data_IF_041340486775
#
_entry.id   IF_041340486775
#
_cell.length_a   1.000
_cell.length_b   1.000
_cell.length_c   1.000
_cell.angle_alpha   90.00
_cell.angle_beta   90.00
_cell.angle_gamma   90.00
#
_symmetry.space_group_name_H-M   'P 1'
#
loop_
_entity.id
_entity.type
_entity.pdbx_description
1 polymer ?
#
# COMPACT_ATOMS: atom_id res chain seq x y z
N UNK A 1 11.22 -6.37 18.31
CA UNK A 1 11.19 -6.71 17.11
C UNK A 1 9.92 -6.23 16.14
N UNK A 2 9.44 -5.73 15.02
CA UNK A 2 8.13 -5.57 14.48
C UNK A 2 7.86 -6.92 14.15
N UNK A 3 6.64 -7.32 14.13
CA UNK A 3 5.91 -8.58 13.12
C UNK A 3 5.89 -8.45 12.01
N UNK A 4 6.00 -9.14 11.12
CA UNK A 4 4.80 -9.02 9.65
C UNK A 4 5.31 -10.09 8.81
N UNK A 5 4.31 -10.04 7.69
CA UNK A 5 4.29 -11.82 7.02
C UNK A 5 5.08 -11.45 5.82
N UNK A 6 5.89 -12.31 5.35
CA UNK A 6 7.01 -12.07 4.49
C UNK A 6 6.33 -13.00 3.17
N UNK A 7 5.91 -12.66 2.23
CA UNK A 7 5.86 -12.97 0.89
C UNK A 7 7.00 -13.03 0.01
N UNK A 8 7.55 -14.08 -0.43
CA UNK A 8 8.82 -14.09 -1.65
C UNK A 8 8.77 -15.54 -2.20
N UNK A 9 9.09 -14.89 -3.70
CA UNK A 9 9.48 -16.32 -4.54
C UNK A 9 10.81 -16.48 -4.68
N UNK A 10 11.48 -15.75 -4.55
CA UNK A 10 12.69 -15.03 -5.20
C UNK A 10 13.64 -14.64 -3.75
N UNK A 11 14.65 -15.31 -3.63
CA UNK A 11 15.70 -15.07 -2.21
C UNK A 11 16.77 -13.58 -2.38
N UNK A 12 16.37 -12.95 -3.77
CA UNK A 12 17.11 -11.77 -3.93
C UNK A 12 16.18 -10.81 -5.25
N UNK A 13 14.36 -10.11 -4.59
CA UNK A 13 13.56 -9.91 -5.04
C UNK A 13 13.98 -8.41 -5.65
N UNK A 14 13.79 -7.81 -6.69
CA UNK A 14 14.52 -5.99 -7.15
C UNK A 14 13.03 -5.25 -6.22
N UNK A 15 12.33 -5.69 -5.65
CA UNK A 15 11.23 -4.49 -5.34
C UNK A 15 9.92 -5.51 -4.25
N UNK A 16 10.83 -4.92 -3.07
CA UNK A 16 9.56 -5.36 -2.14
C UNK A 16 8.58 -4.09 -1.34
N UNK A 17 6.90 -4.57 -1.26
CA UNK A 17 6.10 -3.52 -1.04
C UNK A 17 6.01 -3.83 0.01
N UNK A 18 6.11 -3.18 1.40
CA UNK A 18 5.75 -2.75 2.87
C UNK A 18 4.51 -2.33 2.72
N UNK A 19 3.62 -3.40 3.28
CA UNK A 19 1.86 -3.04 2.92
C UNK A 19 1.34 -3.04 4.48
N UNK A 20 0.24 -1.67 3.91
CA UNK A 20 0.16 -0.90 5.47
C UNK A 20 -1.67 -0.77 4.83
N UNK A 21 -2.47 -1.90 5.96
CA UNK A 21 -4.05 -2.40 5.59
C UNK A 21 -4.97 -0.89 5.89
N UNK A 22 -6.30 -0.54 5.78
CA UNK A 22 -6.79 -0.07 6.00
C UNK A 22 -7.94 0.11 7.39
N UNK A 23 -8.98 0.45 7.79
CA UNK A 23 -9.54 0.10 8.67
C UNK A 23 -8.66 0.85 10.37
N UNK A 24 -8.66 -0.46 11.05
CA UNK A 24 -7.83 -0.17 12.37
C UNK A 24 -6.22 -0.76 11.79
N UNK A 25 -6.22 -0.97 10.47
CA UNK A 25 -4.69 -1.29 10.44
C UNK A 25 -4.38 -2.67 11.23
N UNK A 26 -4.77 -3.52 11.43
CA UNK A 26 -4.62 -4.00 12.96
C UNK A 26 -4.09 -5.83 11.90
N UNK A 27 -3.06 -6.09 11.38
CA UNK A 27 -2.95 -7.29 10.97
C UNK A 27 -2.50 -8.36 12.04
N UNK A 28 -1.67 -8.03 13.05
CA UNK A 28 -1.15 -8.54 14.01
C UNK A 28 -0.98 -9.85 14.29
N UNK A 29 0.31 -10.28 12.88
CA UNK A 29 0.72 -11.57 12.49
C UNK A 29 1.75 -11.85 13.69
N UNK A 30 1.13 -13.53 14.07
CA UNK A 30 1.94 -14.22 15.20
C UNK A 30 1.78 -15.58 15.14
N UNK A 31 2.79 -16.58 15.25
CA UNK A 31 2.59 -17.81 15.00
C UNK A 31 1.88 -18.64 15.90
N UNK A 32 0.61 -19.11 16.50
CA UNK A 32 0.19 -20.21 16.76
C UNK A 32 0.28 -21.54 16.62
N UNK A 33 0.35 -22.34 17.46
CA UNK A 33 0.23 -24.03 17.28
C UNK A 33 0.88 -24.77 16.10
N UNK A 34 2.08 -23.47 15.91
CA UNK A 34 2.82 -23.72 14.08
C UNK A 34 2.29 -22.95 13.06
N UNK A 35 1.30 -22.67 13.55
CA UNK A 35 0.02 -21.83 12.06
C UNK A 35 0.42 -20.55 12.41
N UNK A 36 0.44 -19.76 10.85
CA UNK A 36 0.43 -18.14 10.50
C UNK A 36 -1.14 -17.70 10.83
N UNK A 37 -1.35 -17.30 12.43
CA UNK A 37 -2.68 -16.52 12.41
C UNK A 37 -2.38 -15.19 12.32
N UNK A 38 -3.44 -14.37 11.15
CA UNK A 38 -3.47 -13.05 11.32
C UNK A 38 -4.61 -12.37 10.89
N UNK A 39 -4.75 -11.13 11.33
CA UNK A 39 -6.10 -9.98 10.99
C UNK A 39 -6.47 -9.89 9.81
N UNK A 40 -7.78 -9.07 9.50
CA UNK A 40 -8.06 -8.24 8.43
C UNK A 40 -7.55 -8.96 6.89
N UNK A 41 -8.48 -9.99 7.30
CA UNK A 41 -7.88 -10.77 5.50
C UNK A 41 -8.61 -10.55 4.62
N UNK A 42 -9.80 -9.42 4.62
CA UNK A 42 -10.59 -9.14 3.63
C UNK A 42 -10.00 -7.79 3.20
N UNK A 43 -9.81 -7.03 3.56
CA UNK A 43 -8.76 -6.06 3.31
C UNK A 43 -8.04 -6.20 2.15
N UNK A 44 -8.11 -5.11 1.17
CA UNK A 44 -7.56 -5.53 -0.20
C UNK A 44 -6.11 -5.49 -0.40
N UNK A 45 -5.29 -4.81 0.32
CA UNK A 45 -3.70 -5.24 0.74
C UNK A 45 -3.40 -6.39 1.21
N UNK A 46 -4.31 -6.93 2.24
CA UNK A 46 -4.21 -8.62 2.70
C UNK A 46 -4.09 -9.53 2.01
N UNK A 47 -5.55 -9.46 1.52
CA UNK A 47 -6.05 -10.62 0.59
C UNK A 47 -4.95 -10.42 -0.82
N UNK A 48 -4.91 -8.99 -1.63
CA UNK A 48 -4.09 -9.26 -2.40
C UNK A 48 -2.66 -9.65 -2.38
N UNK A 49 -1.96 -9.63 -1.33
CA UNK A 49 -0.65 -10.02 -0.71
C UNK A 49 0.33 -10.99 -1.72
N UNK A 50 -0.38 -11.94 -2.29
CA UNK A 50 0.16 -13.01 -2.98
C UNK A 50 0.46 -12.55 -4.64
N UNK A 51 -0.64 -11.77 -4.73
CA UNK A 51 -1.05 -11.19 -6.19
C UNK A 51 0.45 -10.41 -6.38
N UNK A 52 0.64 -9.65 -5.90
CA UNK A 52 2.18 -8.75 -5.87
C UNK A 52 3.64 -9.65 -6.40
N UNK A 53 3.35 -10.99 -5.73
CA UNK A 53 4.77 -11.63 -5.59
C UNK A 53 5.02 -12.18 -7.04
N UNK A 54 6.03 -12.32 -7.40
CA UNK A 54 6.64 -13.04 -8.36
C UNK A 54 8.19 -13.20 -8.48
N UNK A 55 8.75 -13.05 -9.64
CA UNK A 55 10.24 -13.37 -9.41
C UNK A 55 10.80 -12.03 -9.38
N UNK A 56 10.12 -11.09 -9.42
CA UNK A 56 11.09 -9.16 -9.03
C UNK A 56 10.38 -8.84 -7.81
N UNK A 57 9.01 -9.16 -7.39
CA UNK A 57 8.27 -8.29 -6.15
C UNK A 57 8.00 -9.32 -5.17
N UNK A 58 8.47 -9.11 -3.62
CA UNK A 58 8.12 -9.54 -2.77
C UNK A 58 7.29 -8.30 -1.55
N UNK A 59 6.41 -9.05 -1.03
CA UNK A 59 5.46 -8.18 -0.24
C UNK A 59 5.87 -8.44 1.71
N UNK A 60 5.96 -7.54 2.52
CA UNK A 60 5.93 -7.70 3.68
C UNK A 60 4.67 -6.93 4.34
N UNK A 61 3.38 -7.38 5.03
CA UNK A 61 2.29 -7.02 5.24
C UNK A 61 2.55 -7.47 6.69
N UNK A 62 2.53 -5.80 7.46
CA UNK A 62 2.39 -5.62 9.10
C UNK A 62 1.02 -4.59 9.31
N UNK A 63 1.14 -4.14 10.56
CA UNK A 63 0.01 -3.56 10.79
C UNK A 63 0.83 -1.72 10.45
N UNK A 64 -0.25 -1.03 9.89
CA UNK A 64 -0.36 0.18 9.91
C UNK A 64 0.25 1.10 11.01
N UNK A 65 0.71 2.16 10.72
CA UNK A 65 2.00 2.97 11.78
C UNK A 65 2.28 4.32 11.04
N UNK A 66 2.27 5.05 12.37
CA UNK A 66 2.88 6.28 11.94
C UNK A 66 4.49 6.57 12.66
N UNK A 67 4.79 5.41 13.02
CA UNK A 67 5.75 5.60 13.87
C UNK A 67 6.92 5.40 13.26
N UNK A 68 7.96 6.48 12.99
CA UNK A 68 9.50 6.40 12.75
C UNK A 68 10.21 4.56 13.13
N UNK A 69 10.30 5.06 14.52
CA UNK A 69 10.87 3.90 14.91
C UNK A 69 10.36 2.52 14.65
N UNK A 70 9.21 2.23 13.99
CA UNK A 70 8.74 1.31 13.81
C UNK A 70 9.05 0.69 12.28
N UNK A 71 8.47 1.96 11.25
CA UNK A 71 9.15 1.38 9.89
C UNK A 71 10.76 1.48 9.51
N UNK A 72 11.54 1.97 10.68
CA UNK A 72 12.62 1.98 10.56
C UNK A 72 13.41 0.57 11.01
N UNK A 73 12.84 -0.26 12.06
CA UNK A 73 12.74 -1.40 12.36
C UNK A 73 12.47 -2.24 11.61
N UNK A 74 11.56 -2.46 10.56
CA UNK A 74 11.10 -3.24 9.69
C UNK A 74 12.15 -2.98 7.98
N UNK A 75 12.64 -1.60 7.78
CA UNK A 75 13.59 -1.36 6.71
C UNK A 75 15.25 -1.68 7.00
N UNK A 76 15.42 -2.08 8.33
CA UNK A 76 16.68 -2.01 8.79
C UNK A 76 16.55 -3.77 8.69
N UNK A 77 15.73 -4.77 9.14
CA UNK A 77 15.35 -5.93 8.67
C UNK A 77 15.26 -6.28 7.08
N UNK A 78 14.87 -5.41 6.26
CA UNK A 78 14.68 -5.88 4.49
C UNK A 78 16.04 -5.50 4.07
N UNK A 79 16.77 -4.63 5.04
CA UNK A 79 18.28 -4.08 3.96
C UNK A 79 19.19 -5.67 4.77
N UNK A 80 19.08 -6.41 5.48
CA UNK A 80 19.70 -7.50 5.92
C UNK A 80 18.83 -8.70 5.02
N UNK A 81 17.96 -9.12 4.35
CA UNK A 81 17.52 -9.86 3.97
C UNK A 81 18.02 -9.63 2.37
N UNK A 82 17.13 -8.80 1.74
CA UNK A 82 17.70 -7.92 0.55
C UNK A 82 18.21 -6.65 0.43
N UNK A 83 19.18 -6.73 0.06
CA UNK A 83 20.23 -5.69 0.41
C UNK A 83 20.37 -4.46 -0.71
N UNK A 84 19.87 -5.11 -2.01
CA UNK A 84 19.95 -4.73 -3.16
C UNK A 84 18.12 -4.53 -3.65
N UNK A 85 17.63 -4.57 -2.74
CA UNK A 85 15.75 -4.44 -3.20
C UNK A 85 15.37 -3.05 -2.93
N UNK A 86 15.01 -2.50 -3.99
CA UNK A 86 14.09 -0.87 -3.95
C UNK A 86 12.99 -1.08 -2.60
N UNK A 87 12.64 -0.54 -2.32
CA UNK A 87 11.35 -0.96 -0.61
C UNK A 87 9.99 0.54 -1.19
N UNK A 88 9.22 0.03 -1.72
CA UNK A 88 7.45 0.93 -1.49
C UNK A 88 6.95 0.45 -0.80
N UNK A 89 5.98 1.37 0.24
CA UNK A 89 5.48 1.29 1.44
C UNK A 89 3.87 1.85 0.57
N UNK A 90 3.37 0.49 0.46
CA UNK A 90 1.78 0.83 0.08
C UNK A 90 0.99 0.77 1.07
N UNK A 91 0.05 1.81 1.45
CA UNK A 91 -1.31 2.31 2.05
C UNK A 91 -2.64 1.87 1.25
N UNK A 92 -3.76 1.49 1.56
CA UNK A 92 -5.33 1.66 1.62
C UNK A 92 -5.58 2.29 2.50
N UNK A 93 -6.87 2.72 2.12
CA UNK A 93 -7.53 3.90 3.13
C UNK A 93 -7.02 4.28 4.14
N UNK A 94 -7.27 4.02 5.62
CA UNK A 94 -7.17 4.33 6.79
C UNK A 94 -5.30 4.16 6.88
N UNK A 95 -4.92 3.04 6.10
CA UNK A 95 -3.42 3.17 5.90
C UNK A 95 -2.38 3.71 5.29
N UNK A 96 -3.30 4.65 4.23
CA UNK A 96 -3.18 5.97 3.94
C UNK A 96 -2.70 7.26 4.62
N UNK A 97 -3.19 7.15 5.90
CA UNK A 97 -3.09 8.05 6.89
C UNK A 97 -1.00 8.10 7.93
N UNK A 98 -0.75 6.89 7.41
CA UNK A 98 0.42 6.17 7.77
C UNK A 98 1.74 6.51 7.05
N UNK A 99 1.03 6.42 5.22
CA UNK A 99 2.30 7.11 3.87
C UNK A 99 2.36 8.43 4.53
N UNK A 100 1.29 9.10 4.41
CA UNK A 100 0.88 10.39 4.31
C UNK A 100 2.08 11.16 5.48
N UNK A 101 2.03 10.24 6.70
CA UNK A 101 2.41 10.78 7.89
C UNK A 101 3.83 10.29 8.12
N UNK A 102 4.68 9.21 7.79
CA UNK A 102 6.17 8.67 6.64
C UNK A 102 6.35 9.52 5.77
N UNK A 103 6.25 10.42 4.75
CA UNK A 103 6.35 10.23 3.87
C UNK A 103 7.92 11.71 4.22
N UNK A 104 7.71 12.72 4.97
CA UNK A 104 9.57 13.40 5.00
C UNK A 104 10.23 12.72 5.55
N UNK A 105 9.89 11.47 6.21
CA UNK A 105 10.94 10.26 7.06
C UNK A 105 11.38 9.51 5.91
N UNK A 106 10.42 8.61 4.86
CA UNK A 106 10.78 8.31 3.94
C UNK A 106 11.42 8.77 2.84
N UNK A 107 11.50 10.00 2.58
CA UNK A 107 11.25 10.08 1.46
C UNK A 107 13.14 10.25 1.06
N UNK A 108 14.25 9.47 1.48
CA UNK A 108 15.19 9.73 0.74
C UNK A 108 15.42 7.90 1.03
N UNK A 109 14.93 7.14 1.98
CA UNK A 109 15.09 5.70 2.39
C UNK A 109 14.34 4.95 1.39
N UNK A 110 13.01 5.31 0.81
CA UNK A 110 12.62 4.08 0.05
C UNK A 110 12.16 4.91 -1.08
N UNK A 111 12.23 4.14 -2.24
CA UNK A 111 11.91 3.91 -3.84
C UNK A 111 10.39 5.14 -3.99
N UNK A 112 9.16 4.77 -3.63
CA UNK A 112 8.09 5.28 -3.63
C UNK A 112 6.86 4.84 -2.65
N UNK A 113 5.63 5.75 -2.61
CA UNK A 113 4.61 5.41 -1.58
C UNK A 113 3.47 5.30 -2.33
N UNK A 114 2.91 4.66 -2.19
CA UNK A 114 1.46 4.54 -2.79
C UNK A 114 0.37 4.13 -2.55
N UNK A 115 -0.41 5.36 -2.57
CA UNK A 115 -1.80 5.20 -1.80
C UNK A 115 -2.78 4.70 -1.92
N UNK A 116 -3.65 4.20 -2.39
CA UNK A 116 -4.84 3.44 -2.44
C UNK A 116 -5.87 3.79 -1.81
N UNK A 117 -6.94 4.24 -2.72
CA UNK A 117 -8.20 4.37 -1.66
C UNK A 117 -8.31 5.55 -0.73
N UNK A 118 -7.50 6.31 -0.87
CA UNK A 118 -6.77 7.07 -0.41
C UNK A 118 -8.02 7.86 0.68
N UNK A 119 -7.24 8.39 2.00
CA UNK A 119 -8.17 9.41 2.52
C UNK A 119 -8.26 10.28 2.17
N UNK A 120 -9.51 11.64 2.43
CA UNK A 120 -9.80 12.83 1.60
C UNK A 120 -8.27 13.78 1.85
N UNK A 121 -7.34 13.62 3.03
CA UNK A 121 -6.37 14.18 3.34
C UNK A 121 -5.58 14.41 2.21
N UNK A 122 -5.51 13.30 1.18
CA UNK A 122 -4.65 13.10 0.23
C UNK A 122 -5.07 14.63 -0.59
N UNK A 123 -5.90 15.23 -0.90
CA UNK A 123 -6.57 16.39 -1.68
C UNK A 123 -5.38 17.78 -1.45
N UNK A 124 -4.92 17.51 0.17
CA UNK A 124 -3.90 18.94 0.36
C UNK A 124 -2.49 18.19 0.49
N UNK A 125 -2.27 17.14 0.27
CA UNK A 125 -0.71 16.14 0.35
C UNK A 125 0.29 16.85 -0.93
N UNK A 126 1.17 17.73 -0.52
CA UNK A 126 1.76 18.26 -2.09
C UNK A 126 3.08 16.88 -1.61
N UNK A 127 3.14 15.60 -3.03
CA UNK A 127 4.46 15.03 -3.12
C UNK A 127 5.97 15.59 -3.30
N UNK A 128 5.71 16.75 -4.07
CA UNK A 128 6.87 17.91 -4.53
C UNK A 128 7.61 18.26 -3.38
N UNK A 129 7.25 18.13 -2.05
CA UNK A 129 8.19 18.59 -1.22
C UNK A 129 8.89 17.27 -0.72
N UNK A 130 8.95 16.17 -1.44
CA UNK A 130 9.74 14.28 -1.26
C UNK A 130 10.67 14.29 -2.45
N UNK A 131 11.73 13.64 -2.21
CA UNK A 131 12.25 12.73 -3.29
C UNK A 131 11.83 11.66 -3.91
N UNK A 132 11.76 10.49 -3.28
CA UNK A 132 10.55 9.49 -3.22
C UNK A 132 9.29 9.65 -4.50
N UNK A 133 9.29 8.89 -5.43
CA UNK A 133 7.59 8.60 -5.99
C UNK A 133 6.41 8.94 -5.18
N UNK A 134 5.73 9.71 -5.81
CA UNK A 134 4.07 8.92 -4.79
C UNK A 134 3.36 8.84 -6.20
N UNK A 135 2.54 7.60 -6.27
CA UNK A 135 1.26 7.09 -6.64
C UNK A 135 0.23 7.29 -6.13
N UNK A 136 -0.95 7.48 -6.72
CA UNK A 136 -2.36 7.74 -5.87
C UNK A 136 -2.89 6.16 -7.17
N UNK A 137 -3.47 5.68 -6.37
CA UNK A 137 -4.63 4.16 -7.19
C UNK A 137 -5.75 4.76 -6.48
N UNK A 138 -6.80 4.83 -7.27
CA UNK A 138 -8.50 4.70 -6.65
C UNK A 138 -9.30 4.52 -7.74
N UNK A 139 -10.71 3.93 -7.20
CA UNK A 139 -11.73 3.25 -7.83
C UNK A 139 -12.50 4.34 -8.18
N UNK A 140 -12.83 4.93 -9.46
CA UNK A 140 -13.93 5.82 -10.25
C UNK A 140 -15.17 5.95 -9.04
N UNK A 141 -15.68 4.84 -8.86
CA UNK A 141 -17.14 4.52 -8.24
C UNK A 141 -16.56 4.25 -6.90
N UNK A 142 -16.11 4.74 -6.20
CA UNK A 142 -15.45 4.34 -4.89
C UNK A 142 -16.60 5.70 -3.97
N UNK A 143 -17.21 5.14 -3.24
CA UNK A 143 -18.61 6.09 -2.41
C UNK A 143 -18.53 5.92 -1.13
N UNK A 144 -17.11 5.57 -0.59
CA UNK A 144 -17.00 5.52 0.89
C UNK A 144 -16.55 7.05 0.90
N UNK A 145 -17.36 7.98 2.28
CA UNK A 145 -17.33 9.17 2.16
C UNK A 145 -15.51 9.41 2.95
N UNK A 146 -14.93 8.15 3.46
CA UNK A 146 -13.51 8.70 4.43
C UNK A 146 -12.68 9.00 3.32
N UNK A 147 -12.78 8.35 1.99
CA UNK A 147 -11.29 8.07 0.74
C UNK A 147 -12.26 8.57 -0.88
N UNK A 148 -12.61 10.18 -0.95
CA UNK A 148 -13.67 10.47 -1.86
C UNK A 148 -12.74 10.48 -3.13
N UNK A 149 -13.61 9.93 -3.75
CA UNK A 149 -12.53 9.63 -5.53
C UNK A 149 -11.84 11.41 -5.63
N UNK A 150 -12.71 12.39 -5.26
CA UNK A 150 -12.75 13.57 -5.78
C UNK A 150 -11.62 14.15 -5.04
N UNK A 151 -11.04 13.60 -3.56
CA UNK A 151 -9.58 14.11 -3.06
C UNK A 151 -8.65 13.83 -3.82
N UNK A 152 -8.63 12.84 -4.69
CA UNK A 152 -7.17 11.65 -5.45
C UNK A 152 -7.56 12.41 -6.72
N UNK A 153 -8.39 13.34 -7.51
CA UNK A 153 -8.20 13.93 -8.43
C UNK A 153 -7.63 15.11 -7.72
N UNK A 154 -8.35 15.71 -7.66
CA UNK A 154 -7.71 17.27 -7.14
C UNK A 154 -5.94 17.04 -6.63
N UNK A 155 -5.85 16.08 -5.93
CA UNK A 155 -3.90 15.81 -5.85
C UNK A 155 -3.51 16.03 -6.84
N UNK A 156 -4.00 14.90 -7.76
CA UNK A 156 -3.41 14.60 -9.13
C UNK A 156 -3.57 16.15 -10.28
N UNK A 157 -4.09 17.05 -9.95
CA UNK A 157 -4.54 18.40 -10.51
C UNK A 157 -3.75 19.47 -9.95
N UNK A 158 -3.73 19.42 -8.88
CA UNK A 158 -2.90 20.65 -7.81
C UNK A 158 -1.52 20.27 -8.29
N UNK A 159 -0.71 18.55 -8.05
CA UNK A 159 0.19 19.08 -7.53
C UNK A 159 1.01 18.18 -9.06
N UNK A 160 0.26 17.73 -9.68
CA UNK A 160 1.04 16.84 -10.47
C UNK A 160 1.11 15.44 -10.21
N UNK A 161 0.80 14.77 -8.78
CA UNK A 161 0.75 13.38 -8.45
C UNK A 161 0.71 12.49 -9.02
N UNK A 162 1.32 11.29 -9.41
CA UNK A 162 1.15 10.09 -10.40
C UNK A 162 -0.45 9.51 -10.07
N UNK A 163 -1.19 9.52 -10.84
CA UNK A 163 -2.65 9.03 -10.63
C UNK A 163 -3.03 7.53 -11.82
N UNK A 164 -3.47 6.84 -11.05
CA UNK A 164 -4.03 5.69 -11.98
C UNK A 164 -5.69 5.40 -11.64
N UNK A 165 -6.92 5.88 -12.11
CA UNK A 165 -8.23 5.57 -11.72
C UNK A 165 -8.35 4.37 -12.63
N UNK A 166 -8.79 3.71 -11.76
CA UNK A 166 -9.59 2.05 -11.82
C UNK A 166 -11.15 2.31 -12.19
N UNK A 167 -11.23 1.49 -12.50
CA UNK A 167 -12.92 1.13 -13.24
C UNK A 167 -12.73 -0.09 -13.33
N UNK A 168 -14.45 -0.77 -13.36
CA UNK A 168 -14.49 -2.30 -13.22
C UNK A 168 -15.03 -2.99 -11.89
N UNK A 169 -15.18 -4.25 -11.90
CA UNK A 169 -15.41 -4.96 -10.62
C UNK A 169 -16.87 -4.83 -10.26
N UNK A 170 -17.26 -5.22 -8.86
CA UNK A 170 -18.29 -5.49 -8.30
C UNK A 170 -18.19 -4.46 -6.74
N UNK A 171 -19.82 -3.80 -6.47
CA UNK A 171 -19.64 -3.86 -5.17
C UNK A 171 -20.58 -4.31 -4.04
N UNK A 172 -20.12 -4.89 -3.16
CA UNK A 172 -21.29 -5.65 -2.30
C UNK A 172 -20.80 -4.86 -0.91
N UNK A 173 -21.98 -4.55 -0.07
CA UNK A 173 -21.81 -4.58 1.34
C UNK A 173 -21.67 -2.70 1.73
N UNK A 174 -21.49 -2.13 2.35
CA UNK A 174 -20.98 -1.05 2.60
C UNK A 174 -20.29 -0.40 2.05
N UNK A 175 -20.20 1.18 1.48
CA UNK A 175 -19.20 1.18 0.34
C UNK A 175 -17.57 1.18 1.10
N UNK A 176 -17.72 1.49 2.26
CA UNK A 176 -16.10 1.34 2.55
C UNK A 176 -15.69 0.06 3.32
N UNK A 177 -16.21 -0.84 3.05
CA UNK A 177 -16.06 -2.34 3.24
C UNK A 177 -15.12 -3.17 1.74
N UNK A 178 -14.51 -3.77 2.26
CA UNK A 178 -13.60 -4.35 1.71
C UNK A 178 -13.86 -4.72 0.28
N UNK A 179 -15.54 -5.75 0.24
CA UNK A 179 -15.88 -6.34 -0.95
C UNK A 179 -16.61 -5.09 -1.54
N UNK A 180 -16.78 -3.90 -1.64
CA UNK A 180 -17.02 -2.54 -2.18
C UNK A 180 -15.46 -2.72 -3.35
N UNK A 181 -16.17 -1.33 -4.16
CA UNK A 181 -15.02 -0.62 -5.05
C UNK A 181 -13.81 -0.04 -4.34
N UNK A 182 -14.45 0.25 -2.95
CA UNK A 182 -13.20 0.76 -2.26
C UNK A 182 -12.02 -0.04 -2.29
N UNK A 183 -12.67 -1.26 -1.87
CA UNK A 183 -11.65 -3.04 -1.66
C UNK A 183 -11.14 -3.12 -3.24
N UNK A 184 -11.61 -2.87 -4.08
CA UNK A 184 -11.10 -2.69 -5.74
C UNK A 184 -11.61 -4.67 -6.13
N UNK A 185 -12.76 -4.61 -5.51
CA UNK A 185 -13.45 -6.18 -5.12
C UNK A 185 -14.19 -6.98 -7.42
N UNK A 186 -13.55 -7.76 -7.20
CA UNK A 186 -13.48 -8.29 -8.41
C UNK A 186 -12.35 -7.49 -9.73
N UNK A 187 -11.39 -6.71 -9.44
CA UNK A 187 -10.58 -5.92 -10.31
C UNK A 187 -8.83 -6.21 -9.25
N UNK A 188 -9.13 -7.10 -7.96
CA UNK A 188 -7.64 -7.25 -7.48
C UNK A 188 -6.61 -7.41 -8.62
N UNK A 189 -6.51 -8.04 -9.09
CA UNK A 189 -5.38 -8.59 -10.23
C UNK A 189 -5.30 -7.45 -11.19
N UNK A 190 -5.61 -6.69 -11.83
CA UNK A 190 -5.69 -5.40 -12.24
C UNK A 190 -4.96 -4.12 -11.53
N UNK A 191 -5.40 -3.94 -10.45
CA UNK A 191 -5.24 -3.30 -9.68
C UNK A 191 -3.52 -3.36 -9.39
N UNK A 192 -3.46 -4.27 -8.76
CA UNK A 192 -1.92 -5.12 -8.71
C UNK A 192 -0.90 -4.88 -9.62
N UNK A 193 -1.37 -5.16 -10.76
CA UNK A 193 -0.57 -5.14 -12.03
C UNK A 193 -0.25 -3.58 -12.69
N UNK A 194 -1.22 -2.74 -12.39
CA UNK A 194 -1.18 -1.28 -12.79
C UNK A 194 0.15 -0.80 -11.68
N UNK A 195 -0.12 -1.41 -10.16
CA UNK A 195 0.46 -0.97 -9.64
C UNK A 195 2.48 -1.74 -10.08
N UNK A 196 2.39 -2.55 -9.92
CA UNK A 196 3.79 -3.17 -10.16
C UNK A 196 4.56 -2.65 -11.73
N UNK A 197 3.33 -1.95 -12.62
CA UNK A 197 3.33 -1.34 -13.70
C UNK A 197 4.31 -0.02 -13.60
N UNK A 198 3.86 0.21 -13.25
CA UNK A 198 3.79 1.89 -12.41
C UNK A 198 5.27 1.70 -12.02
N UNK A 199 5.60 0.80 -10.91
CA UNK A 199 7.04 0.37 -10.20
C UNK A 199 7.69 0.33 -11.18
N UNK A 200 7.82 -0.63 -12.26
CA UNK A 200 9.01 -0.93 -13.27
C UNK A 200 9.10 0.08 -13.86
N UNK A 201 8.15 0.85 -14.31
CA UNK A 201 8.44 2.43 -14.77
C UNK A 201 9.35 3.82 -14.14
N UNK A 202 9.57 3.45 -13.30
CA UNK A 202 10.37 4.44 -12.14
C UNK A 202 12.17 3.99 -12.55
N UNK A 203 12.54 3.40 -13.47
CA UNK A 203 13.70 3.18 -14.05
C UNK A 203 14.83 4.35 -14.20
#
# INVERSE_FOLDING_TARGET
MVPYILNANNAAPRYVLILFPGGSGRVDPRMQDGELVYGFKGNFLVRSRTFFVDDEFATVTTNSSQSEARIQAVLDDLKRRFPAAQVYLVGTSNGTAGTMALAGYLSERIAGEIHTSSRGEIETFDPRRYRNRHLIVHHKRDACRGTPFYAAQAAHERFGTEFIAMDGGRSVGHPCEALAYHGYNGIEGETVSAIKNWIRQGR
#
